data_IF_594599032720
#
_entry.id   IF_594599032720
#
_cell.length_a   1.000
_cell.length_b   1.000
_cell.length_c   1.000
_cell.angle_alpha   90.00
_cell.angle_beta   90.00
_cell.angle_gamma   90.00
#
_symmetry.space_group_name_H-M   'P 1'
#
loop_
_entity.id
_entity.type
_entity.pdbx_description
1 polymer ?
#
# COMPACT_ATOMS: atom_id res chain seq x y z
N UNK A 1 8.85 12.26 -5.94
CA UNK A 1 7.55 11.81 -6.68
C UNK A 1 8.11 10.66 -7.73
N UNK A 2 7.53 9.61 -7.67
CA UNK A 2 7.11 8.75 -8.57
C UNK A 2 6.79 8.22 -9.48
N UNK A 3 6.92 8.98 -10.67
CA UNK A 3 5.99 9.19 -12.14
C UNK A 3 6.10 7.65 -12.80
N UNK A 4 6.10 6.49 -11.91
CA UNK A 4 5.67 5.18 -12.82
C UNK A 4 4.83 5.13 -13.40
N UNK A 5 3.53 5.51 -12.49
CA UNK A 5 2.12 5.21 -13.71
C UNK A 5 1.51 6.11 -14.23
N UNK A 6 1.87 7.42 -14.61
CA UNK A 6 1.91 8.38 -15.72
C UNK A 6 2.64 7.85 -17.09
N UNK A 7 3.98 7.41 -16.47
CA UNK A 7 4.76 7.18 -17.41
C UNK A 7 4.69 5.61 -18.13
N UNK A 8 4.15 4.63 -17.14
CA UNK A 8 3.43 3.29 -17.85
C UNK A 8 2.37 2.98 -18.55
N UNK A 9 1.35 4.47 -18.43
CA UNK A 9 0.15 4.75 -18.94
C UNK A 9 0.37 5.18 -20.29
N UNK A 10 1.41 6.20 -20.68
CA UNK A 10 1.72 6.24 -21.66
C UNK A 10 2.52 5.39 -22.39
N UNK A 11 3.52 4.85 -21.71
CA UNK A 11 4.80 3.82 -22.49
C UNK A 11 3.85 2.70 -22.82
N UNK A 12 2.69 2.02 -22.16
CA UNK A 12 1.81 1.26 -22.86
C UNK A 12 1.48 1.32 -24.97
N UNK A 13 1.05 2.78 -24.96
CA UNK A 13 0.51 2.67 -26.49
C UNK A 13 1.95 2.47 -27.72
N UNK A 14 2.98 2.12 -27.26
CA UNK A 14 4.08 1.26 -28.14
C UNK A 14 4.83 0.05 -28.00
N UNK A 15 4.05 -0.34 -27.26
CA UNK A 15 3.71 -1.98 -26.94
C UNK A 15 3.35 -2.92 -27.92
N UNK A 16 3.84 -3.89 -28.23
CA UNK A 16 3.90 -4.73 -29.35
C UNK A 16 2.56 -5.51 -29.17
N UNK A 17 1.47 -6.19 -29.78
CA UNK A 17 0.54 -6.64 -29.37
C UNK A 17 0.58 -7.86 -28.63
N UNK A 18 2.21 -8.46 -28.52
CA UNK A 18 2.19 -9.99 -27.42
C UNK A 18 3.54 -9.55 -26.61
N UNK A 19 3.34 -8.17 -26.47
CA UNK A 19 5.01 -7.27 -25.16
C UNK A 19 4.41 -7.64 -24.06
N UNK A 20 5.24 -7.05 -23.04
CA UNK A 20 5.45 -7.92 -21.65
C UNK A 20 5.75 -6.48 -21.15
N UNK A 21 5.53 -6.25 -19.86
CA UNK A 21 6.29 -5.34 -18.93
C UNK A 21 6.47 -6.12 -17.63
N UNK A 22 8.08 -5.80 -17.51
CA UNK A 22 8.58 -6.27 -16.18
C UNK A 22 8.64 -5.04 -15.68
N UNK A 23 8.36 -4.80 -14.30
CA UNK A 23 7.57 -5.65 -13.54
C UNK A 23 6.34 -5.49 -13.78
N UNK A 24 5.64 -7.14 -13.98
CA UNK A 24 4.13 -7.20 -14.23
C UNK A 24 3.25 -6.71 -13.75
N UNK A 25 3.36 -6.54 -12.20
CA UNK A 25 2.24 -5.07 -11.74
C UNK A 25 3.30 -5.18 -10.58
N UNK A 26 1.91 -4.68 -9.38
CA UNK A 26 2.02 -4.48 -7.91
C UNK A 26 0.98 -4.95 -6.90
N UNK A 27 1.32 -5.62 -6.11
CA UNK A 27 0.48 -6.37 -4.79
C UNK A 27 0.44 -5.39 -3.85
N UNK A 28 -0.48 -4.50 -3.16
CA UNK A 28 -0.54 -3.89 -2.32
C UNK A 28 -1.20 -3.90 -1.29
N UNK A 29 -0.47 -3.93 0.06
CA UNK A 29 -1.10 -4.84 1.56
C UNK A 29 -1.60 -4.19 2.81
N UNK A 30 -2.29 -3.69 3.26
CA UNK A 30 -2.24 -2.98 4.39
C UNK A 30 -2.35 -3.70 5.42
N UNK A 31 -2.31 -3.54 6.76
CA UNK A 31 -2.22 -3.96 8.18
C UNK A 31 -2.57 -2.73 9.27
N UNK A 32 -2.98 -3.38 10.39
CA UNK A 32 -2.97 -1.73 11.89
C UNK A 32 -1.73 -2.66 12.41
N UNK A 33 -1.32 -1.00 12.76
CA UNK A 33 0.43 -0.84 12.92
C UNK A 33 0.06 -0.08 14.67
N UNK A 34 1.04 -0.19 15.43
CA UNK A 34 1.23 1.08 16.25
C UNK A 34 2.48 1.43 15.78
N UNK A 35 2.87 2.88 15.69
CA UNK A 35 3.47 3.41 15.55
C UNK A 35 4.45 4.51 16.35
N UNK A 36 5.44 4.69 16.29
CA UNK A 36 6.58 5.38 16.99
C UNK A 36 6.15 6.96 17.09
N UNK A 37 6.02 7.17 15.57
CA UNK A 37 6.29 8.39 14.85
C UNK A 37 4.41 8.59 14.15
N UNK A 38 4.37 10.06 14.32
CA UNK A 38 2.85 10.55 14.10
C UNK A 38 3.00 11.53 12.89
N UNK A 39 3.96 11.23 11.74
CA UNK A 39 3.83 11.42 10.51
C UNK A 39 3.83 10.61 9.94
N UNK A 40 3.45 10.62 8.08
CA UNK A 40 3.78 9.47 7.06
C UNK A 40 5.28 9.62 6.68
N UNK A 41 5.80 8.70 6.45
CA UNK A 41 6.97 8.01 6.56
C UNK A 41 6.96 6.77 5.97
N UNK A 42 8.41 6.39 4.99
CA UNK A 42 8.97 5.37 4.74
C UNK A 42 9.59 4.29 5.97
N UNK A 43 9.35 3.67 6.22
CA UNK A 43 10.17 2.74 7.29
C UNK A 43 11.16 1.24 6.56
N UNK A 44 12.29 2.03 6.22
CA UNK A 44 13.74 1.18 5.68
C UNK A 44 14.28 -0.13 6.53
N UNK A 45 13.77 0.26 7.66
CA UNK A 45 14.54 -0.43 8.61
C UNK A 45 13.24 -2.03 9.06
N UNK A 46 11.81 -1.87 7.68
CA UNK A 46 10.96 -2.43 9.05
C UNK A 46 10.80 -3.22 10.28
N UNK A 47 10.78 -2.33 11.08
CA UNK A 47 10.85 -2.03 12.22
C UNK A 47 9.21 -1.90 13.21
N UNK A 48 8.35 -2.06 12.17
CA UNK A 48 6.75 -1.17 12.58
C UNK A 48 6.36 -2.63 13.31
N UNK A 49 5.69 -2.68 14.53
CA UNK A 49 4.82 -3.68 15.09
C UNK A 49 3.42 -3.80 14.97
N UNK A 50 2.81 -4.72 13.86
CA UNK A 50 1.85 -5.00 13.19
C UNK A 50 0.52 -5.99 14.16
N UNK A 51 -0.81 -5.34 13.92
CA UNK A 51 -1.73 -5.36 14.59
C UNK A 51 -2.94 -6.39 14.12
N UNK A 52 -2.58 -6.92 13.05
CA UNK A 52 -3.10 -7.00 12.04
C UNK A 52 -2.42 -8.37 11.33
N UNK A 53 -3.07 -9.25 10.03
CA UNK A 53 -2.99 -9.89 9.24
C UNK A 53 -3.00 -8.85 8.17
N UNK A 54 -2.04 -8.89 7.31
CA UNK A 54 -1.97 -8.10 5.84
C UNK A 54 -3.21 -8.61 4.93
N UNK A 55 -3.59 -7.66 4.87
CA UNK A 55 -5.12 -7.31 3.87
C UNK A 55 -4.69 -6.96 2.51
N UNK A 56 -4.72 -7.57 1.35
CA UNK A 56 -4.87 -7.06 -0.07
C UNK A 56 -5.87 -6.19 -0.25
N UNK A 57 -5.62 -4.78 -0.34
CA UNK A 57 -6.37 -4.23 -0.63
C UNK A 57 -6.60 -3.29 -2.19
N UNK A 58 -5.34 -3.61 -3.31
CA UNK A 58 -5.41 -3.40 -4.59
C UNK A 58 -4.26 -3.99 -5.26
N UNK A 59 -4.56 -4.31 -6.36
CA UNK A 59 -3.31 -5.29 -7.22
C UNK A 59 -3.30 -4.84 -8.31
N UNK A 60 -2.79 -3.96 -8.83
CA UNK A 60 -2.41 -3.16 -10.15
C UNK A 60 -1.81 -4.33 -11.44
N UNK A 61 -1.76 -4.61 -12.77
CA UNK A 61 -1.36 -5.01 -13.42
C UNK A 61 -0.85 -4.31 -14.68
N UNK A 62 0.90 -3.97 -14.47
CA UNK A 62 0.88 -2.68 -15.61
C UNK A 62 0.20 -2.77 -16.70
N UNK A 63 0.35 -3.83 -17.31
CA UNK A 63 -0.85 -3.72 -18.65
C UNK A 63 -1.63 -3.40 -18.91
N UNK A 64 -2.65 -3.04 -17.75
CA UNK A 64 -4.30 -2.75 -17.79
C UNK A 64 -4.08 -0.87 -17.72
N UNK A 65 -4.79 -0.17 -17.94
CA UNK A 65 -4.90 0.89 -17.55
C UNK A 65 -5.02 1.61 -16.29
N UNK A 66 -4.13 2.66 -15.69
CA UNK A 66 -4.02 2.40 -14.13
C UNK A 66 -4.66 3.88 -14.02
N UNK A 67 -5.93 3.71 -13.06
CA UNK A 67 -6.50 5.46 -12.70
C UNK A 67 -5.10 5.81 -11.65
N UNK A 68 -4.54 7.23 -11.56
CA UNK A 68 -3.89 7.46 -10.69
C UNK A 68 -5.10 7.81 -9.32
N UNK A 69 -5.76 8.19 -9.15
CA UNK A 69 -6.65 8.69 -8.47
C UNK A 69 -6.99 7.52 -7.52
N UNK A 70 -6.67 6.87 -6.09
CA UNK A 70 -7.06 6.19 -5.55
C UNK A 70 -7.92 6.17 -4.47
N UNK A 71 -8.89 5.58 -4.37
CA UNK A 71 -9.87 5.38 -2.96
C UNK A 71 -10.91 3.96 -2.75
N UNK A 72 -10.52 3.83 -1.50
CA UNK A 72 -11.45 2.91 -1.05
C UNK A 72 -11.19 2.64 0.42
N UNK A 73 -12.69 2.18 1.02
CA UNK A 73 -12.42 1.70 2.46
C UNK A 73 -12.46 0.18 2.37
N UNK A 74 -11.19 -0.06 3.76
CA UNK A 74 -10.45 -0.98 3.63
C UNK A 74 -11.09 -1.51 4.86
N UNK A 75 -11.38 -3.23 4.97
CA UNK A 75 -12.25 -3.68 6.64
C UNK A 75 -10.41 -4.22 6.58
N UNK A 76 -10.24 -4.45 8.02
CA UNK A 76 -9.05 -4.49 8.71
C UNK A 76 -9.48 -5.33 9.98
N UNK A 77 -9.14 -7.17 9.87
CA UNK A 77 -9.39 -7.47 11.20
C UNK A 77 -8.40 -7.23 12.42
N UNK A 78 -8.57 -6.81 13.54
CA UNK A 78 -7.48 -7.19 14.77
C UNK A 78 -7.20 -7.99 15.03
N UNK A 79 -5.82 -8.78 15.07
CA UNK A 79 -5.84 -10.26 15.87
C UNK A 79 -5.40 -10.14 17.16
N UNK A 80 -5.58 -9.13 18.20
CA UNK A 80 -5.31 -9.16 19.36
C UNK A 80 -5.97 -7.53 20.30
N UNK A 81 -6.11 -7.83 21.16
CA UNK A 81 -6.06 -6.24 22.25
C UNK A 81 -5.33 -5.45 22.32
N UNK A 82 -5.27 -4.21 21.76
CA UNK A 82 -4.15 -3.37 21.21
C UNK A 82 -5.02 -1.74 21.74
N UNK A 83 -3.89 -0.78 21.39
CA UNK A 83 -3.93 0.47 20.67
C UNK A 83 -3.51 0.46 19.42
N UNK A 84 -4.21 0.76 18.46
CA UNK A 84 -4.00 0.99 17.03
C UNK A 84 -3.49 2.70 16.96
N UNK A 85 -3.00 2.69 16.33
CA UNK A 85 -2.49 4.36 16.04
C UNK A 85 -1.99 4.83 14.21
N UNK A 86 -2.29 3.66 13.92
CA UNK A 86 -1.78 3.82 11.82
C UNK A 86 -1.78 2.52 11.76
N UNK A 87 -0.98 2.64 9.84
CA UNK A 87 -1.54 1.42 9.18
C UNK A 87 -0.28 1.37 8.66
N UNK A 88 0.41 -0.11 8.07
CA UNK A 88 1.50 0.09 7.74
C UNK A 88 0.73 -0.54 6.15
N UNK A 89 1.45 -0.34 5.34
CA UNK A 89 1.14 -0.52 3.93
C UNK A 89 2.67 -1.03 3.68
N UNK A 90 2.21 -2.34 2.52
CA UNK A 90 3.60 -3.05 2.23
C UNK A 90 2.76 -3.45 0.79
N UNK A 91 4.07 -2.84 -0.63
CA UNK A 91 4.27 -3.07 -1.77
C UNK A 91 4.98 -4.43 -2.06
N UNK A 92 4.24 -5.46 -2.99
CA UNK A 92 5.10 -6.26 -3.30
C UNK A 92 5.23 -6.23 -4.77
N UNK A 93 6.30 -6.18 -5.27
CA UNK A 93 6.49 -5.76 -7.02
C UNK A 93 6.22 -7.33 -7.67
N UNK A 94 5.54 -7.67 -8.41
CA UNK A 94 4.88 -8.72 -9.60
C UNK A 94 6.47 -9.10 -10.30
N UNK A 95 7.27 -9.61 -10.68
CA UNK A 95 8.00 -9.45 -11.62
C UNK A 95 7.86 -10.35 -12.86
N UNK A 96 7.06 -11.30 -12.51
CA UNK A 96 5.97 -12.53 -12.96
C UNK A 96 5.27 -13.03 -12.50
N UNK A 97 4.90 -14.08 -13.52
CA UNK A 97 3.61 -15.06 -12.74
C UNK A 97 3.98 -15.98 -11.60
N UNK A 98 5.70 -15.83 -11.89
CA UNK A 98 5.91 -17.09 -10.48
C UNK A 98 7.30 -16.70 -9.55
N UNK A 99 6.97 -15.40 -9.85
CA UNK A 99 8.00 -14.56 -9.06
C UNK A 99 7.91 -12.92 -8.35
N UNK A 100 7.61 -12.66 -7.52
CA UNK A 100 7.45 -11.82 -6.45
C UNK A 100 8.73 -11.21 -5.71
N UNK A 101 8.74 -9.76 -6.31
CA UNK A 101 9.76 -9.11 -4.78
C UNK A 101 9.46 -8.34 -3.67
N UNK A 102 9.60 -8.72 -2.62
CA UNK A 102 8.74 -8.12 -1.30
C UNK A 102 9.86 -6.81 -1.64
N UNK A 103 9.23 -6.16 -0.46
CA UNK A 103 9.80 -4.85 0.00
C UNK A 103 10.91 -4.51 0.56
N UNK A 104 12.05 -4.21 0.04
CA UNK A 104 13.47 -3.46 0.08
C UNK A 104 13.80 -2.12 0.87
N UNK A 105 14.86 -1.65 1.42
CA UNK A 105 14.87 -0.34 1.84
C UNK A 105 15.11 0.43 0.89
N UNK A 106 15.89 -0.08 -0.68
CA UNK A 106 15.95 1.27 -2.31
C UNK A 106 14.67 0.78 -2.70
N UNK A 107 13.70 -0.11 -2.67
CA UNK A 107 12.40 -0.74 -3.41
C UNK A 107 11.48 -0.75 -2.90
N UNK A 108 10.57 0.16 -2.57
CA UNK A 108 9.15 0.06 -1.92
C UNK A 108 9.43 -0.45 -0.77
N UNK A 109 10.14 0.64 -0.01
CA UNK A 109 9.90 0.27 1.81
C UNK A 109 8.89 0.58 1.75
N UNK A 110 8.47 -0.09 3.76
CA UNK A 110 7.06 -0.16 3.90
C UNK A 110 6.65 1.21 4.17
N UNK A 111 5.36 1.85 3.52
CA UNK A 111 4.85 3.48 3.84
C UNK A 111 4.35 3.17 5.38
N UNK A 112 4.36 3.89 6.48
CA UNK A 112 3.24 3.77 7.52
C UNK A 112 2.85 5.46 7.83
N UNK A 113 1.27 5.17 8.08
CA UNK A 113 0.36 6.16 8.01
C UNK A 113 0.01 6.43 9.63
N UNK A 114 -0.27 7.96 10.17
CA UNK A 114 -0.78 7.70 11.24
C UNK A 114 -1.94 7.57 11.09
N UNK A 115 -2.99 7.51 12.07
CA UNK A 115 -4.30 7.32 12.21
C UNK A 115 -4.16 8.05 14.30
N UNK A 116 -5.66 8.32 14.40
CA UNK A 116 -6.12 8.84 15.26
C UNK A 116 -6.36 7.47 16.33
N UNK A 117 -5.50 7.84 17.88
CA UNK A 117 -5.47 5.99 18.55
C UNK A 117 -7.27 5.69 19.00
N UNK A 118 -6.95 4.32 18.61
CA UNK A 118 -8.15 3.58 18.78
C UNK A 118 -7.78 1.95 20.07
N UNK A 119 -8.49 1.79 21.13
CA UNK A 119 -8.54 0.92 21.62
C UNK A 119 -9.62 -0.18 20.99
N UNK A 120 -9.17 -1.27 20.18
CA UNK A 120 -8.86 -2.55 19.55
C UNK A 120 -9.57 -3.96 20.66
N UNK A 121 -10.58 -4.69 20.32
CA UNK A 121 -10.53 -5.74 20.68
C UNK A 121 -9.80 -6.71 19.46
N UNK A 122 -9.43 -7.77 20.48
CA UNK A 122 -9.29 -9.01 19.32
C UNK A 122 -10.38 -9.89 18.31
N UNK A 123 -10.67 -9.71 17.18
CA UNK A 123 -11.64 -9.85 15.78
C UNK A 123 -12.34 -8.64 15.65
N UNK A 124 -12.32 -7.76 16.04
CA UNK A 124 -13.10 -5.93 15.80
C UNK A 124 -12.73 -5.94 14.46
N UNK A 125 -13.77 -5.33 13.50
CA UNK A 125 -13.60 -4.99 11.80
C UNK A 125 -13.51 -3.59 11.95
N UNK A 126 -11.81 -2.77 11.62
CA UNK A 126 -11.53 -1.58 12.08
C UNK A 126 -11.78 -1.38 10.31
N UNK A 127 -12.80 -0.05 9.93
CA UNK A 127 -12.80 0.31 8.68
C UNK A 127 -12.22 1.27 8.36
N UNK A 128 -11.58 1.29 7.39
CA UNK A 128 -10.44 2.22 7.28
C UNK A 128 -10.72 3.04 5.86
N UNK A 129 -10.83 4.47 5.51
CA UNK A 129 -11.14 4.96 4.26
C UNK A 129 -9.28 5.40 4.13
N UNK A 130 -8.92 4.82 2.29
CA UNK A 130 -7.73 5.47 2.07
C UNK A 130 -8.40 6.23 1.07
N UNK A 131 -7.08 7.16 0.98
CA UNK A 131 -7.10 7.96 -0.85
C UNK A 131 -5.73 8.28 -0.88
N UNK A 132 -5.27 7.86 -2.11
CA UNK A 132 -3.87 9.03 -2.26
C UNK A 132 -3.98 9.10 -4.29
N UNK A 133 -2.85 9.58 -4.75
CA UNK A 133 -2.67 9.73 -6.33
C UNK A 133 -1.23 9.51 -6.20
N UNK A 134 -1.35 8.49 -6.93
CA UNK A 134 -0.43 8.01 -7.33
C UNK A 134 0.78 8.19 -8.13
N UNK A 135 2.14 8.51 -7.61
CA UNK A 135 2.99 9.79 -8.62
C UNK A 135 2.61 11.07 -8.39
N UNK A 136 1.95 11.64 -7.19
CA UNK A 136 2.20 12.67 -6.99
C UNK A 136 2.63 12.80 -5.53
N UNK A 137 3.04 11.82 -4.77
CA UNK A 137 3.86 12.05 -3.21
C UNK A 137 3.09 11.81 -2.08
N UNK A 138 3.54 11.49 -1.10
CA UNK A 138 2.86 11.46 0.32
C UNK A 138 2.08 12.32 0.42
N UNK A 139 1.68 13.48 0.22
CA UNK A 139 1.45 14.73 0.63
C UNK A 139 -0.37 15.02 0.45
N UNK A 140 -0.54 13.77 -1.18
CA UNK A 140 -1.51 13.29 -1.68
C UNK A 140 -2.84 12.18 -0.19
N UNK A 141 -1.59 11.56 0.33
CA UNK A 141 -2.31 10.34 1.40
C UNK A 141 -3.28 11.05 2.38
N UNK A 142 -4.74 10.44 2.21
CA UNK A 142 -5.82 10.32 3.38
C UNK A 142 -5.64 9.47 3.95
N UNK A 143 -5.45 9.39 5.28
CA UNK A 143 -6.29 8.17 6.04
C UNK A 143 -6.96 8.48 6.96
N UNK A 144 -8.22 7.64 7.26
CA UNK A 144 -9.08 7.93 8.63
C UNK A 144 -10.52 6.31 8.96
N UNK A 145 -10.39 6.72 10.27
CA UNK A 145 -11.56 5.76 10.24
C UNK A 145 -12.71 6.18 9.43
N UNK A 146 -13.68 4.78 8.96
CA UNK A 146 -15.02 5.33 8.85
C UNK A 146 -16.44 4.57 9.46
#
# INVERSE_FOLDING_TARGET
DEEEVPVLNHARNYLKENGKIIPQGIINTIELAHLERDYIHYDEDVNCKTLSKPVIYDEINFLNDINPDFEKVITIKANKDSLVNGLKITTITKLNDNLVCGPTPMLNPPLLIPLDEKNVKCNDLINVKLKYIMGKGIGTIEANYY
#
